data_IF_112863300945
#
_entry.id   IF_112863300945
#
_cell.length_a   1.000
_cell.length_b   1.000
_cell.length_c   1.000
_cell.angle_alpha   90.00
_cell.angle_beta   90.00
_cell.angle_gamma   90.00
#
_symmetry.space_group_name_H-M   'P 1'
#
loop_
_entity.id
_entity.type
_entity.pdbx_description
1 polymer ?
#
# COMPACT_ATOMS: atom_id res chain seq x y z
N UNK A 1 -54.81 21.85 -6.85
CA UNK A 1 -54.86 22.75 -5.34
C UNK A 1 -53.51 21.91 -4.31
N UNK A 2 -52.46 22.23 -4.81
CA UNK A 2 -51.82 23.79 -4.32
C UNK A 2 -52.38 24.73 -3.43
N UNK A 3 -52.04 25.92 -3.15
CA UNK A 3 -50.43 25.99 -3.06
C UNK A 3 -50.19 26.99 -1.76
N UNK A 4 -48.95 27.33 -1.27
CA UNK A 4 -47.83 27.34 -1.36
C UNK A 4 -47.17 27.28 0.00
N UNK A 5 -45.68 27.49 0.15
CA UNK A 5 -44.79 27.77 1.05
C UNK A 5 -43.27 28.07 0.60
N UNK A 6 -43.05 29.20 -0.04
CA UNK A 6 -41.62 30.31 0.37
C UNK A 6 -40.43 29.22 0.08
N UNK A 7 -39.33 29.61 -1.39
CA UNK A 7 -38.64 29.43 -1.31
C UNK A 7 -37.66 30.62 -0.95
N UNK A 8 -36.23 29.88 0.27
CA UNK A 8 -35.02 30.80 0.49
C UNK A 8 -34.43 30.10 0.74
N UNK A 9 -32.79 30.37 0.33
CA UNK A 9 -31.17 30.04 0.16
C UNK A 9 -31.67 28.93 -0.60
N UNK A 10 -30.39 28.44 -0.77
CA UNK A 10 -28.73 29.04 -0.82
C UNK A 10 -27.65 28.32 -1.45
N UNK A 11 -27.17 28.87 -2.32
CA UNK A 11 -26.24 28.11 -3.54
C UNK A 11 -25.23 27.46 -2.94
N UNK A 12 -25.15 26.10 -2.51
CA UNK A 12 -24.46 25.26 -2.11
C UNK A 12 -23.96 24.39 -3.53
N UNK A 13 -22.68 24.65 -3.97
CA UNK A 13 -22.25 23.87 -5.33
C UNK A 13 -22.09 22.00 -4.42
N UNK A 14 -23.00 21.14 -5.25
CA UNK A 14 -22.93 20.11 -4.76
C UNK A 14 -21.01 19.33 -5.52
N UNK A 15 -20.17 19.50 -4.31
CA UNK A 15 -18.80 18.42 -4.84
C UNK A 15 -19.66 17.34 -5.15
N UNK A 16 -19.65 16.82 -6.42
CA UNK A 16 -19.71 15.58 -7.23
C UNK A 16 -18.17 14.98 -6.29
N UNK A 17 -18.11 14.47 -5.54
CA UNK A 17 -17.32 13.42 -4.65
C UNK A 17 -17.97 12.10 -4.78
N UNK A 18 -16.79 11.46 -6.14
CA UNK A 18 -17.24 10.19 -6.63
C UNK A 18 -18.01 8.92 -5.39
N UNK A 19 -18.70 8.60 -5.40
CA UNK A 19 -19.45 7.85 -4.63
C UNK A 19 -18.60 6.46 -4.32
N UNK A 20 -18.92 5.44 -3.08
CA UNK A 20 -18.65 4.87 -2.63
C UNK A 20 -18.06 3.43 -3.73
N UNK A 21 -16.97 3.10 -4.32
CA UNK A 21 -16.12 2.64 -5.04
C UNK A 21 -16.50 0.70 -4.61
N UNK A 22 -17.56 0.38 -4.85
CA UNK A 22 -17.61 -1.22 -4.30
C UNK A 22 -17.18 -2.31 -5.15
N UNK A 23 -16.40 -3.06 -4.47
CA UNK A 23 -15.43 -4.21 -5.00
C UNK A 23 -16.45 -5.46 -4.75
N UNK A 24 -17.51 -6.09 -5.10
CA UNK A 24 -17.82 -7.21 -5.20
C UNK A 24 -16.94 -8.27 -5.56
N UNK A 25 -16.62 -9.29 -4.26
CA UNK A 25 -15.85 -10.22 -4.80
C UNK A 25 -16.62 -12.15 -4.55
N UNK A 26 -16.27 -13.01 -4.88
CA UNK A 26 -16.58 -14.59 -5.15
C UNK A 26 -17.34 -14.23 -3.62
N UNK A 27 -18.50 -15.35 -3.41
CA UNK A 27 -19.07 -15.96 -2.01
C UNK A 27 -18.68 -16.30 -1.40
N UNK A 28 -17.43 -16.95 -0.88
CA UNK A 28 -16.44 -16.91 -0.08
C UNK A 28 -16.30 -15.61 0.88
N UNK A 29 -16.22 -15.69 2.17
CA UNK A 29 -15.93 -14.30 3.08
C UNK A 29 -14.26 -14.43 2.94
N UNK A 30 -13.55 -13.23 2.39
CA UNK A 30 -12.19 -13.32 2.59
C UNK A 30 -11.53 -13.73 3.63
N UNK A 31 -10.66 -14.72 3.69
CA UNK A 31 -9.53 -14.83 4.62
C UNK A 31 -8.63 -13.64 5.42
N UNK A 32 -8.59 -13.71 6.53
CA UNK A 32 -7.56 -12.47 7.38
C UNK A 32 -6.23 -12.34 6.52
N UNK A 33 -5.49 -13.27 5.78
CA UNK A 33 -4.45 -13.19 5.03
C UNK A 33 -5.08 -13.01 3.37
N UNK A 34 -5.87 -12.95 3.00
CA UNK A 34 -6.91 -12.30 1.72
C UNK A 34 -6.88 -10.88 2.19
N UNK A 35 -7.07 -10.60 3.14
CA UNK A 35 -7.34 -8.80 3.49
C UNK A 35 -6.50 -8.63 3.78
N UNK A 36 -5.32 -8.90 4.69
CA UNK A 36 -4.14 -8.46 4.57
C UNK A 36 -3.19 -7.99 3.31
N UNK A 37 -3.57 -9.08 2.26
CA UNK A 37 -3.12 -8.76 0.92
C UNK A 37 -3.67 -7.24 0.53
N UNK A 38 -5.11 -7.59 -0.07
CA UNK A 38 -6.04 -6.68 -0.56
C UNK A 38 -5.90 -5.12 0.45
N UNK A 39 -5.28 -5.29 1.62
CA UNK A 39 -4.36 -4.06 2.52
C UNK A 39 -2.97 -3.63 2.05
N UNK A 40 -2.33 -4.26 2.03
CA UNK A 40 -1.00 -4.28 1.98
C UNK A 40 -1.22 -3.53 0.55
N UNK A 41 -1.78 -4.03 -0.75
CA UNK A 41 -1.35 -3.38 -1.52
C UNK A 41 -2.31 -2.26 -2.21
N UNK A 42 -3.32 -1.72 -1.15
CA UNK A 42 -4.13 -1.08 -0.97
C UNK A 42 -3.04 0.32 -0.54
N UNK A 43 -2.41 0.14 0.82
CA UNK A 43 -1.00 0.54 1.49
C UNK A 43 -0.37 1.55 0.14
N UNK A 44 0.47 0.60 -0.46
CA UNK A 44 1.31 0.35 -1.14
C UNK A 44 1.39 1.63 -2.07
N UNK A 45 -0.59 1.50 -3.02
CA UNK A 45 -0.57 2.04 -4.34
C UNK A 45 -0.82 3.66 -3.59
N UNK A 46 -1.41 3.86 -2.33
CA UNK A 46 -1.99 5.17 -1.71
C UNK A 46 -0.55 5.85 -1.57
N UNK A 47 0.21 5.86 -0.88
CA UNK A 47 1.78 5.72 -0.77
C UNK A 47 2.26 5.89 -2.06
N UNK A 48 2.00 5.45 -2.81
CA UNK A 48 2.68 5.78 -4.26
C UNK A 48 2.08 6.91 -5.02
N UNK A 49 1.13 6.96 -4.82
CA UNK A 49 0.08 7.70 -5.54
C UNK A 49 0.18 9.12 -4.80
N UNK A 50 0.47 9.85 -3.37
CA UNK A 50 0.65 10.47 -2.63
C UNK A 50 2.20 10.72 -2.68
N UNK A 51 2.82 10.05 -3.54
CA UNK A 51 4.38 10.24 -3.63
C UNK A 51 5.11 10.15 -2.40
N UNK A 52 4.57 9.15 -1.32
CA UNK A 52 5.85 8.59 -0.33
C UNK A 52 6.86 7.85 -0.46
N UNK A 53 6.15 7.09 -1.11
CA UNK A 53 6.84 6.41 -1.90
C UNK A 53 7.29 6.29 -3.38
N UNK A 54 8.94 6.10 -3.66
CA UNK A 54 9.66 6.41 -5.13
C UNK A 54 8.79 5.59 -6.26
N UNK A 55 8.45 4.65 -5.75
CA UNK A 55 7.64 3.47 -7.10
C UNK A 55 7.08 2.81 -6.47
N UNK A 56 5.97 2.06 -6.88
CA UNK A 56 5.14 1.04 -6.39
C UNK A 56 5.64 0.21 -5.28
N UNK A 57 5.48 -0.43 -4.56
CA UNK A 57 6.26 -1.42 -3.41
C UNK A 57 6.74 -2.46 -4.04
N UNK A 58 5.87 -3.25 -4.78
CA UNK A 58 6.45 -4.54 -5.00
C UNK A 58 7.75 -4.09 -6.48
N UNK A 59 7.55 -3.18 -6.83
CA UNK A 59 9.32 -2.83 -7.57
C UNK A 59 10.34 -2.13 -6.37
N UNK A 60 9.99 -1.97 -4.96
CA UNK A 60 10.78 -1.60 -3.92
C UNK A 60 11.55 -2.47 -3.30
N UNK A 61 10.69 -3.42 -2.88
CA UNK A 61 10.77 -5.10 -2.14
C UNK A 61 11.84 -5.71 -3.06
N UNK A 62 11.22 -5.88 -4.81
CA UNK A 62 12.14 -6.68 -5.20
C UNK A 62 13.61 -5.56 -5.60
N UNK A 63 13.81 -4.40 -5.79
CA UNK A 63 14.62 -3.76 -6.03
C UNK A 63 15.83 -3.92 -4.53
N UNK A 64 15.17 -4.02 -3.94
CA UNK A 64 15.98 -3.92 -2.38
C UNK A 64 16.28 -5.13 -1.97
N UNK A 65 15.59 -6.58 -2.60
CA UNK A 65 16.43 -7.69 -2.32
C UNK A 65 17.55 -7.91 -3.68
N UNK A 66 17.26 -7.63 -4.94
CA UNK A 66 18.44 -7.58 -5.56
C UNK A 66 19.48 -6.68 -4.94
N UNK A 67 19.78 -5.78 -4.67
CA UNK A 67 20.87 -5.25 -3.74
C UNK A 67 21.55 -5.82 -2.73
N UNK A 68 20.64 -6.20 -1.85
CA UNK A 68 21.12 -7.50 -1.03
C UNK A 68 21.65 -8.57 -1.60
N UNK A 69 21.49 -9.33 -2.49
CA UNK A 69 22.20 -10.19 -2.96
C UNK A 69 23.04 -9.73 -3.83
N UNK A 70 23.33 -8.84 -4.51
CA UNK A 70 24.54 -8.16 -5.02
C UNK A 70 26.11 -8.21 -3.95
N UNK A 71 25.12 -7.76 -2.90
CA UNK A 71 26.09 -7.46 -1.96
C UNK A 71 26.23 -8.67 -1.34
N UNK A 72 25.67 -9.83 -0.73
CA UNK A 72 26.04 -10.71 -0.30
C UNK A 72 27.21 -11.83 -1.23
N UNK A 73 27.22 -11.63 -3.23
CA UNK A 73 27.63 -12.51 -3.89
C UNK A 73 28.92 -11.63 -3.64
N UNK A 74 28.76 -10.47 -3.69
CA UNK A 74 30.39 -9.49 -3.22
C UNK A 74 30.80 -9.85 -2.44
N UNK A 75 30.30 -10.03 -1.32
CA UNK A 75 30.71 -10.65 -0.26
C UNK A 75 31.61 -11.70 -0.64
N UNK A 76 31.12 -12.55 -0.83
CA UNK A 76 31.58 -14.24 -1.31
C UNK A 76 33.01 -14.07 -2.41
N UNK A 77 32.92 -12.86 -3.10
CA UNK A 77 34.06 -13.18 -4.22
C UNK A 77 35.55 -13.23 -3.57
N UNK A 78 36.41 -13.89 -4.08
CA UNK A 78 38.33 -14.48 -3.49
C UNK A 78 38.97 -12.49 -3.45
N UNK A 79 39.80 -12.74 -3.12
CA UNK A 79 40.76 -11.75 -2.97
C UNK A 79 41.36 -11.59 -4.40
N UNK A 80 41.22 -12.52 -5.08
CA UNK A 80 42.49 -12.30 -6.31
C UNK A 80 41.45 -11.61 -7.81
N UNK A 81 41.69 -10.27 -7.37
CA UNK A 81 41.50 -9.58 -8.52
C UNK A 81 42.51 -8.82 -8.98
N UNK A 82 42.59 -8.22 -10.12
CA UNK A 82 43.85 -7.34 -10.51
C UNK A 82 43.30 -6.16 -10.12
N UNK A 83 44.12 -5.16 -10.35
CA UNK A 83 43.84 -3.98 -9.41
C UNK A 83 43.19 -3.13 -9.94
N UNK A 84 42.79 -2.99 -11.71
CA UNK A 84 42.18 -2.41 -12.22
C UNK A 84 40.44 -2.85 -11.80
N UNK A 85 40.55 -4.28 -11.74
CA UNK A 85 39.16 -4.85 -11.19
C UNK A 85 39.22 -4.60 -9.81
N UNK A 86 39.70 -4.59 -9.00
CA UNK A 86 39.46 -4.40 -7.81
C UNK A 86 39.39 -2.49 -7.34
N UNK A 87 39.74 -2.17 -7.72
CA UNK A 87 39.15 -0.27 -7.83
C UNK A 87 37.82 -0.40 -8.57
N UNK A 88 37.18 -1.06 -9.55
CA UNK A 88 35.63 -1.29 -10.07
C UNK A 88 35.18 -1.78 -9.45
N UNK A 89 35.53 -2.79 -8.34
CA UNK A 89 34.70 -3.61 -7.85
C UNK A 89 34.45 -2.87 -6.32
N UNK A 90 35.26 -2.33 -5.91
CA UNK A 90 35.38 -1.76 -4.86
C UNK A 90 34.52 -0.69 -5.12
N UNK A 91 34.18 0.26 -5.98
CA UNK A 91 33.46 1.29 -6.53
C UNK A 91 32.02 0.57 -6.57
N UNK A 92 31.33 0.23 -7.03
CA UNK A 92 30.61 -0.60 -6.94
C UNK A 92 30.15 -1.25 -5.71
N UNK A 93 30.91 -1.76 -5.39
CA UNK A 93 30.51 -2.10 -3.71
C UNK A 93 30.40 -1.24 -2.78
N UNK A 94 30.63 -0.11 -3.10
CA UNK A 94 30.49 1.23 -2.61
C UNK A 94 29.27 2.08 -2.71
N UNK A 95 28.80 2.02 -4.17
CA UNK A 95 27.38 2.11 -4.56
C UNK A 95 26.55 1.35 -4.04
N UNK A 96 26.28 0.15 -3.85
CA UNK A 96 25.72 -0.96 -3.47
C UNK A 96 25.42 -0.50 -1.78
N UNK A 97 26.09 -0.65 -1.06
CA UNK A 97 26.35 -0.38 0.05
C UNK A 97 25.29 1.25 0.08
N UNK A 98 25.50 2.12 -0.15
CA UNK A 98 25.19 3.77 -0.31
C UNK A 98 23.39 3.42 -0.54
N UNK A 99 23.28 2.33 -1.49
CA UNK A 99 21.74 2.21 -2.26
C UNK A 99 21.25 1.22 -1.35
N UNK A 100 21.69 0.41 -0.57
CA UNK A 100 20.56 -0.18 0.57
C UNK A 100 20.78 0.49 1.52
N UNK A 101 21.22 1.58 1.92
CA UNK A 101 21.27 1.90 3.54
C UNK A 101 20.48 3.07 3.30
N UNK A 102 20.09 3.70 1.42
CA UNK A 102 18.96 4.58 1.16
C UNK A 102 17.58 3.87 1.41
N UNK A 103 17.64 2.63 1.27
CA UNK A 103 16.25 1.85 0.73
C UNK A 103 15.69 1.41 2.25
N UNK A 104 16.71 1.43 2.90
CA UNK A 104 16.65 0.28 4.33
C UNK A 104 15.76 1.28 5.21
N UNK A 105 15.56 2.68 5.38
CA UNK A 105 15.18 3.18 6.41
C UNK A 105 13.66 3.00 5.73
N UNK A 106 13.48 3.32 4.26
CA UNK A 106 12.27 3.07 4.31
C UNK A 106 11.20 1.82 4.02
N UNK A 107 12.22 0.66 3.67
CA UNK A 107 11.74 -0.37 3.87
C UNK A 107 11.47 -1.05 5.21
N UNK A 108 12.08 -0.94 6.35
CA UNK A 108 11.95 -0.76 7.70
C UNK A 108 10.76 0.03 7.84
N UNK A 109 10.49 0.97 7.92
CA UNK A 109 9.56 1.87 8.21
C UNK A 109 8.29 1.15 7.84
N UNK A 110 8.00 0.37 6.07
CA UNK A 110 7.07 -0.08 5.66
C UNK A 110 6.59 -1.47 6.01
N UNK A 111 8.15 -2.47 6.35
CA UNK A 111 7.98 -3.27 7.12
C UNK A 111 7.00 -3.70 8.53
N UNK A 112 7.68 -2.25 9.55
CA UNK A 112 7.11 -2.28 10.85
C UNK A 112 5.32 -1.69 10.91
N UNK A 113 4.93 -1.03 9.59
CA UNK A 113 3.19 -0.80 9.28
C UNK A 113 2.97 -2.06 8.92
N UNK A 114 3.70 -2.94 7.99
CA UNK A 114 2.96 -4.13 7.60
C UNK A 114 2.62 -4.78 8.68
N UNK A 115 4.18 -5.13 9.04
CA UNK A 115 4.20 -6.27 10.77
C UNK A 115 2.82 -5.76 11.79
N UNK A 116 2.77 -4.47 12.18
CA UNK A 116 1.91 -4.12 13.51
C UNK A 116 0.24 -4.25 12.13
N UNK A 117 -0.06 -4.06 11.09
CA UNK A 117 -1.65 -3.83 10.29
C UNK A 117 -1.74 -5.64 10.72
N UNK A 118 -0.45 -6.68 10.20
CA UNK A 118 -0.65 -8.25 10.60
C UNK A 118 -1.21 -8.85 11.47
N UNK A 119 -0.38 -8.13 13.01
CA UNK A 119 -0.94 -8.33 14.32
C UNK A 119 -2.14 -7.76 14.71
N UNK A 120 -2.58 -6.39 14.01
CA UNK A 120 -3.97 -5.81 14.25
C UNK A 120 -5.09 -7.11 13.75
N UNK A 121 -4.75 -7.48 12.74
CA UNK A 121 -5.61 -8.75 11.34
C UNK A 121 -5.49 -9.80 12.61
N UNK A 122 -4.65 -10.59 13.18
CA UNK A 122 -4.25 -11.87 13.72
C UNK A 122 -5.11 -11.55 15.57
N UNK A 123 -4.92 -10.32 16.06
CA UNK A 123 -5.80 -10.32 17.13
C UNK A 123 -7.33 -9.90 17.09
N UNK A 124 -7.92 -9.95 15.99
CA UNK A 124 -9.26 -9.62 15.82
C UNK A 124 -10.31 -10.80 15.34
N UNK A 125 -11.12 -11.34 16.15
CA UNK A 125 -12.24 -12.16 15.26
C UNK A 125 -12.94 -11.78 14.43
N UNK A 126 -13.08 -10.71 13.60
CA UNK A 126 -13.54 -9.75 12.21
C UNK A 126 -13.14 -8.29 12.23
N UNK A 127 -13.33 -8.33 11.15
CA UNK A 127 -13.27 -6.70 10.72
C UNK A 127 -14.29 -5.99 9.74
N UNK A 128 -14.54 -5.13 10.41
CA UNK A 128 -15.34 -3.65 9.44
C UNK A 128 -14.97 -3.08 8.45
N UNK A 129 -13.77 -2.35 8.40
CA UNK A 129 -13.28 -1.72 7.65
C UNK A 129 -11.53 -1.13 8.26
N UNK A 130 -10.78 -0.11 7.22
CA UNK A 130 -9.58 0.15 7.77
C UNK A 130 -9.74 1.21 7.11
N UNK A 131 -9.70 2.46 7.85
CA UNK A 131 -9.11 3.97 7.58
C UNK A 131 -7.99 4.67 7.52
N UNK A 132 -7.00 4.48 6.22
CA UNK A 132 -5.76 5.24 6.22
C UNK A 132 -6.00 6.48 6.06
N UNK A 133 -5.41 7.59 7.09
CA UNK A 133 -5.15 8.61 7.33
C UNK A 133 -3.91 8.69 6.78
N UNK A 134 -3.76 10.36 5.93
CA UNK A 134 -2.12 10.67 5.49
C UNK A 134 -2.56 12.66 6.04
N UNK A 135 -1.25 12.58 6.27
CA UNK A 135 -1.72 14.48 6.78
C UNK A 135 -0.17 14.49 7.80
N UNK A 136 -0.13 15.56 8.44
CA UNK A 136 0.85 15.55 9.61
C UNK A 136 -0.04 15.45 10.82
N UNK A 137 -1.24 15.06 11.17
CA UNK A 137 -2.08 15.28 12.34
C UNK A 137 -3.67 14.62 12.26
N UNK A 138 -3.76 13.59 12.81
CA UNK A 138 -5.21 13.10 13.45
C UNK A 138 -6.76 14.08 12.80
N UNK A 139 -5.79 15.42 14.03
CA UNK A 139 -7.30 16.13 13.69
C UNK A 139 -7.46 17.08 12.71
N UNK A 140 -5.93 16.94 11.65
CA UNK A 140 -6.12 17.83 10.27
C UNK A 140 -5.71 16.57 9.17
N UNK A 141 -6.02 16.05 8.64
CA UNK A 141 -6.03 14.78 7.96
C UNK A 141 -5.94 15.79 6.70
N UNK A 142 -4.81 15.26 5.45
CA UNK A 142 -5.05 15.88 4.29
C UNK A 142 -5.63 15.02 3.61
N UNK A 143 -5.79 13.52 3.52
CA UNK A 143 -6.54 12.75 2.59
C UNK A 143 -6.70 11.45 3.80
N UNK A 144 -8.19 10.94 3.73
CA UNK A 144 -8.63 9.97 4.78
C UNK A 144 -9.07 9.13 3.16
N UNK A 145 -8.85 7.78 3.71
CA UNK A 145 -9.13 6.49 2.91
C UNK A 145 -10.03 5.64 3.66
N UNK A 146 -11.38 5.30 3.82
CA UNK A 146 -12.05 4.72 4.27
C UNK A 146 -12.36 3.03 2.96
N UNK A 147 -12.01 2.11 3.85
CA UNK A 147 -11.52 0.92 3.47
C UNK A 147 -12.91 -0.35 3.71
N UNK A 148 -14.33 -0.02 3.48
CA UNK A 148 -14.95 -0.72 4.62
C UNK A 148 -15.08 -2.57 3.96
N UNK A 149 -15.27 -3.23 4.90
CA UNK A 149 -14.81 -4.91 4.06
C UNK A 149 -16.64 -5.46 4.71
N UNK A 150 -17.46 -5.40 4.20
CA UNK A 150 -18.62 -6.39 4.09
C UNK A 150 -18.40 -7.99 3.91
N UNK A 151 -18.95 -8.45 5.83
CA UNK A 151 -18.12 -9.78 5.68
C UNK A 151 -16.79 -10.40 6.17
N UNK A 152 -16.30 -9.35 6.49
CA UNK A 152 -14.43 -9.79 6.94
C UNK A 152 -15.15 -10.60 8.54
N UNK A 153 -15.53 -11.68 8.38
CA UNK A 153 -15.28 -12.58 9.50
C UNK A 153 -13.78 -13.66 9.51
N UNK A 154 -13.47 -13.40 10.42
CA UNK A 154 -12.53 -14.31 10.24
C UNK A 154 -12.58 -15.46 10.90
N UNK A 155 -12.16 -17.18 10.48
CA UNK A 155 -12.12 -18.04 10.88
C UNK A 155 -10.24 -18.68 11.98
N UNK A 156 -10.49 -19.55 12.41
CA UNK A 156 -8.67 -19.83 12.77
C UNK A 156 -7.84 -19.73 11.59
N UNK A 157 -6.74 -19.15 12.03
CA UNK A 157 -5.69 -18.71 11.00
C UNK A 157 -5.06 -17.62 11.47
N UNK A 158 -4.12 -17.28 10.27
CA UNK A 158 -2.97 -16.24 10.16
C UNK A 158 -2.97 -15.23 9.47
N UNK A 159 -2.88 -14.07 9.28
CA UNK A 159 -2.53 -12.98 8.33
C UNK A 159 -1.41 -13.52 7.41
N UNK A 160 -0.44 -14.06 8.29
CA UNK A 160 1.06 -14.90 7.38
C UNK A 160 0.88 -16.36 6.69
N UNK A 161 -0.39 -16.47 6.54
CA UNK A 161 -0.93 -17.48 5.80
C UNK A 161 -0.44 -17.06 4.19
N UNK A 162 1.00 -17.25 3.71
CA UNK A 162 1.13 -16.71 2.18
C UNK A 162 0.66 -17.32 1.02
N UNK A 163 -1.04 -18.04 1.00
CA UNK A 163 -1.85 -18.21 0.10
C UNK A 163 -2.44 -17.57 -0.69
N UNK A 164 -1.73 -16.63 -1.58
CA UNK A 164 -1.78 -15.40 -2.25
C UNK A 164 -3.03 -16.38 -3.22
N UNK A 165 -4.48 -16.49 -2.88
CA UNK A 165 -5.55 -17.06 -3.52
C UNK A 165 -6.06 -16.04 -5.12
N UNK A 166 -6.32 -16.27 -5.98
CA UNK A 166 -6.96 -16.15 -7.28
C UNK A 166 -8.09 -14.64 -6.68
N UNK A 167 -8.50 -15.12 -5.79
CA UNK A 167 -9.53 -14.01 -4.90
C UNK A 167 -9.54 -12.75 -4.46
N UNK A 168 -8.06 -12.85 -4.24
CA UNK A 168 -6.81 -11.72 -3.34
C UNK A 168 -7.22 -10.68 -4.77
N UNK A 169 -6.08 -12.01 -5.79
CA UNK A 169 -5.21 -11.32 -6.57
C UNK A 169 -6.56 -10.60 -8.01
N UNK A 170 -7.67 -11.04 -8.08
CA UNK A 170 -8.88 -10.21 -8.23
C UNK A 170 -9.19 -9.16 -8.23
N UNK A 171 -9.53 -9.18 -6.73
CA UNK A 171 -9.88 -7.91 -5.99
C UNK A 171 -8.84 -7.25 -5.88
N UNK A 172 -7.40 -7.12 -5.89
CA UNK A 172 -6.64 -6.01 -6.32
C UNK A 172 -6.48 -5.81 -7.15
N UNK A 173 -6.57 -6.27 -8.49
CA UNK A 173 -6.67 -5.59 -9.97
C UNK A 173 -7.49 -4.89 -10.15
N UNK A 174 -8.79 -5.35 -9.73
CA UNK A 174 -9.96 -4.25 -10.14
C UNK A 174 -10.33 -2.93 -8.80
N UNK A 175 -9.56 -3.31 -7.69
CA UNK A 175 -9.06 -1.99 -6.55
C UNK A 175 -8.22 -1.06 -7.21
N UNK A 176 -7.18 -1.75 -7.62
CA UNK A 176 -6.17 -0.77 -8.44
C UNK A 176 -6.80 0.44 -9.68
N UNK A 177 -7.42 -1.05 -11.06
CA UNK A 177 -8.29 -0.56 -11.39
C UNK A 177 -9.08 0.97 -11.01
N UNK A 178 -9.77 1.08 -10.05
CA UNK A 178 -10.95 1.93 -10.00
C UNK A 178 -9.71 2.93 -9.09
N UNK A 179 -8.52 2.85 -8.61
CA UNK A 179 -8.08 3.74 -7.61
C UNK A 179 -7.77 5.25 -8.99
N UNK A 180 -7.10 3.91 -10.13
CA UNK A 180 -6.54 4.89 -10.97
C UNK A 180 -7.15 5.35 -11.92
N UNK A 181 -8.59 5.41 -11.90
CA UNK A 181 -9.70 5.83 -12.78
C UNK A 181 -10.43 6.96 -11.77
N UNK A 182 -10.29 6.98 -10.70
CA UNK A 182 -10.53 7.94 -9.88
C UNK A 182 -10.49 9.85 -11.13
N UNK A 183 -10.86 10.32 -11.39
CA UNK A 183 -10.65 11.46 -12.07
C UNK A 183 -9.79 12.51 -11.18
N UNK A 184 -8.59 13.08 -11.48
CA UNK A 184 -8.02 13.75 -10.83
C UNK A 184 -8.33 15.17 -10.95
N UNK A 185 -9.60 15.25 -10.62
CA UNK A 185 -10.18 16.93 -10.26
C UNK A 185 -9.81 17.53 -8.84
N UNK A 186 -9.47 18.55 -9.08
CA UNK A 186 -8.85 19.67 -7.86
C UNK A 186 -8.12 19.11 -7.09
N UNK A 187 -6.60 19.45 -7.43
CA UNK A 187 -5.52 19.33 -6.45
C UNK A 187 -4.87 20.52 -7.21
N UNK A 188 -6.07 21.69 -7.49
CA UNK A 188 -5.33 23.26 -7.01
C UNK A 188 -6.19 24.49 -6.74
N UNK A 189 -6.59 24.76 -5.50
CA UNK A 189 -7.00 25.55 -4.92
C UNK A 189 -6.85 25.97 -3.57
#
# INVERSE_FOLDING_TARGET
METDISSCGGGGAQQRGIGPVEVQAATAALRRSEVFHVLKELVGFVLYMHHQIPSVLPSLENEFASLKEEMTEMALQPAELKPSDRRKYNTRKTEVRRRIKKHEKLMNGISTLLCSLQHALDEVSSIEGVVLILGGSLVRPLFVYDITISHGIFGPGSAKEHALTKLAQSVSRKVGYYCTNIPRHEYMQ
#
